data_IF_338481173870
#
_entry.id   IF_338481173870
#
_cell.length_a   1.000
_cell.length_b   1.000
_cell.length_c   1.000
_cell.angle_alpha   90.00
_cell.angle_beta   90.00
_cell.angle_gamma   90.00
#
_symmetry.space_group_name_H-M   'P 1'
#
loop_
_entity.id
_entity.type
_entity.pdbx_description
1 polymer ?
#
# COMPACT_ATOMS: atom_id res chain seq x y z
N UNK A 1 -15.69 -10.94 17.90
CA UNK A 1 -16.66 -10.19 16.73
C UNK A 1 -15.95 -10.99 15.72
N UNK A 2 -16.90 -11.77 15.13
CA UNK A 2 -17.01 -12.47 13.46
C UNK A 2 -16.68 -11.45 12.30
N UNK A 3 -16.77 -10.47 12.09
CA UNK A 3 -17.01 -9.59 11.06
C UNK A 3 -15.70 -8.81 11.00
N UNK A 4 -14.95 -8.26 12.16
CA UNK A 4 -13.82 -7.12 12.18
C UNK A 4 -12.45 -7.80 11.18
N UNK A 5 -12.50 -8.81 11.18
CA UNK A 5 -11.19 -9.83 10.88
C UNK A 5 -11.46 -9.66 9.06
N UNK A 6 -12.45 -10.19 9.21
CA UNK A 6 -13.22 -9.96 7.09
C UNK A 6 -12.98 -8.65 6.57
N UNK A 7 -13.87 -7.45 7.49
CA UNK A 7 -12.92 -6.11 7.38
C UNK A 7 -11.63 -5.52 7.21
N UNK A 8 -10.54 -6.37 7.64
CA UNK A 8 -9.33 -6.07 7.84
C UNK A 8 -8.67 -6.68 6.53
N UNK A 9 -8.93 -8.01 5.84
CA UNK A 9 -8.77 -8.49 4.90
C UNK A 9 -9.39 -7.82 3.60
N UNK A 10 -10.67 -7.37 3.99
CA UNK A 10 -10.89 -6.52 2.55
C UNK A 10 -10.10 -5.38 2.05
N UNK A 11 -9.95 -4.06 3.87
CA UNK A 11 -9.24 -3.13 3.38
C UNK A 11 -7.29 -3.50 3.49
N UNK A 12 -7.26 -4.53 3.31
CA UNK A 12 -5.86 -4.91 3.07
C UNK A 12 -5.67 -5.30 1.45
N UNK A 13 -6.50 -6.13 1.04
CA UNK A 13 -6.72 -6.29 -0.37
C UNK A 13 -6.99 -4.94 -1.10
N UNK A 14 -7.51 -3.58 -0.64
CA UNK A 14 -7.88 -2.34 -1.32
C UNK A 14 -6.71 -1.63 -1.37
N UNK A 15 -5.93 -1.94 -0.31
CA UNK A 15 -4.61 -1.15 -0.19
C UNK A 15 -3.65 -1.83 -1.62
N UNK A 16 -3.50 -3.31 -1.54
CA UNK A 16 -3.11 -4.11 -2.48
C UNK A 16 -3.64 -3.12 -4.15
N UNK A 17 -4.64 -3.36 -4.12
CA UNK A 17 -4.91 -2.69 -5.39
C UNK A 17 -4.21 -1.42 -5.82
N UNK A 18 -4.65 -0.57 -4.38
CA UNK A 18 -3.94 0.45 -4.94
C UNK A 18 -2.50 0.93 -5.38
N UNK A 19 -1.94 0.59 -4.45
CA UNK A 19 -0.33 0.20 -4.79
C UNK A 19 0.17 -0.54 -6.20
N UNK A 20 -0.93 -1.58 -6.78
CA UNK A 20 -0.72 -1.98 -7.94
C UNK A 20 -1.40 -0.69 -8.66
N UNK A 21 -2.09 0.39 -9.02
CA UNK A 21 -2.51 1.09 -9.64
C UNK A 21 -0.96 1.99 -9.88
N UNK A 22 -0.19 2.34 -8.32
CA UNK A 22 0.65 3.42 -8.55
C UNK A 22 1.91 2.71 -9.65
N UNK A 23 2.22 1.17 -9.32
CA UNK A 23 3.45 0.72 -9.83
C UNK A 23 2.92 0.65 -11.33
N UNK A 24 1.90 0.30 -11.88
CA UNK A 24 1.39 0.50 -13.06
C UNK A 24 1.16 2.07 -13.90
N UNK A 25 1.35 3.09 -12.87
CA UNK A 25 1.45 4.05 -13.31
C UNK A 25 2.66 4.70 -13.48
N UNK A 26 3.82 4.36 -12.42
CA UNK A 26 5.13 4.44 -12.44
C UNK A 26 5.62 3.37 -14.18
N UNK A 27 5.58 2.23 -14.26
CA UNK A 27 5.64 1.58 -15.48
C UNK A 27 5.48 2.02 -16.96
N UNK A 28 4.12 3.18 -16.84
CA UNK A 28 3.73 3.92 -18.04
C UNK A 28 4.57 4.80 -18.34
N UNK A 29 4.79 5.53 -16.81
CA UNK A 29 6.05 6.47 -16.74
C UNK A 29 7.62 6.34 -17.25
N UNK A 30 8.11 5.36 -16.88
CA UNK A 30 9.37 5.14 -17.67
C UNK A 30 8.96 4.22 -18.99
N UNK A 31 7.81 4.04 -19.41
CA UNK A 31 7.22 3.34 -20.71
C UNK A 31 7.95 4.67 -21.83
N UNK A 32 7.01 5.52 -21.20
CA UNK A 32 6.99 7.38 -22.27
C UNK A 32 8.26 7.54 -22.29
N UNK A 33 8.97 7.55 -21.03
CA UNK A 33 10.94 8.04 -20.75
C UNK A 33 11.50 7.70 -21.75
N UNK A 34 11.47 6.09 -21.74
CA UNK A 34 12.40 5.18 -23.10
C UNK A 34 11.89 5.95 -23.98
N UNK A 35 10.33 6.08 -24.53
CA UNK A 35 10.09 6.31 -26.05
C UNK A 35 10.94 7.80 -26.40
N UNK A 36 10.96 8.70 -25.42
CA UNK A 36 11.66 9.91 -25.44
C UNK A 36 12.84 9.71 -25.56
N UNK A 37 13.93 8.89 -24.95
CA UNK A 37 15.37 8.48 -25.63
C UNK A 37 14.81 7.48 -26.94
N UNK A 38 14.45 7.18 -27.11
CA UNK A 38 14.85 6.19 -28.62
C UNK A 38 14.07 7.65 -29.63
N UNK A 39 13.38 8.15 -29.72
CA UNK A 39 13.18 9.61 -30.72
C UNK A 39 14.28 10.30 -30.49
N UNK A 40 15.14 10.81 -29.48
CA UNK A 40 16.22 11.11 -29.77
C UNK A 40 17.13 10.67 -30.20
N UNK A 41 17.48 9.50 -29.94
CA UNK A 41 18.69 8.55 -30.66
C UNK A 41 18.17 8.42 -32.11
N UNK A 42 17.13 8.16 -32.92
CA UNK A 42 16.44 8.31 -34.01
C UNK A 42 16.54 9.63 -34.64
N UNK A 43 16.53 10.45 -33.86
CA UNK A 43 16.90 11.96 -34.40
C UNK A 43 18.20 12.30 -34.93
N UNK A 44 18.93 11.64 -33.62
CA UNK A 44 20.66 11.95 -33.82
C UNK A 44 21.15 11.20 -34.98
N UNK A 45 20.61 9.83 -34.99
CA UNK A 45 20.84 8.79 -36.57
C UNK A 45 20.38 9.92 -37.39
N UNK A 46 18.90 10.26 -37.89
CA UNK A 46 18.56 11.24 -38.61
C UNK A 46 19.66 12.12 -39.22
N UNK A 47 20.17 12.90 -38.39
CA UNK A 47 20.95 13.86 -38.21
C UNK A 47 22.04 13.42 -39.22
N UNK A 48 23.01 12.65 -38.27
CA UNK A 48 24.27 12.30 -39.09
C UNK A 48 23.95 11.39 -41.19
N UNK A 49 23.30 10.96 -41.08
CA UNK A 49 22.54 10.49 -42.13
C UNK A 49 22.12 11.90 -43.01
N UNK A 50 21.20 12.65 -42.80
CA UNK A 50 21.42 14.24 -43.55
C UNK A 50 22.76 14.81 -43.75
N UNK A 51 23.74 14.69 -42.85
CA UNK A 51 24.84 15.17 -43.15
C UNK A 51 25.85 14.92 -44.05
N UNK A 52 25.63 13.59 -44.42
CA UNK A 52 26.31 12.43 -45.60
C UNK A 52 25.72 12.77 -46.61
N UNK A 53 24.45 12.60 -46.77
CA UNK A 53 23.50 12.87 -48.05
C UNK A 53 23.01 13.62 -48.34
N UNK A 54 23.47 14.97 -49.38
CA UNK A 54 22.67 15.91 -49.76
C UNK A 54 20.58 15.99 -50.30
N UNK A 55 20.35 14.94 -50.30
CA UNK A 55 19.06 14.20 -51.22
C UNK A 55 18.36 14.08 -49.55
N UNK A 56 18.95 13.51 -48.34
CA UNK A 56 18.39 13.12 -46.90
C UNK A 56 18.43 14.85 -46.23
N UNK A 57 19.02 15.67 -46.67
CA UNK A 57 19.09 17.01 -46.22
C UNK A 57 17.73 17.68 -46.23
N UNK A 58 17.40 17.63 -47.35
CA UNK A 58 16.33 17.98 -47.55
C UNK A 58 15.00 17.81 -46.91
N UNK A 59 15.11 16.45 -46.69
CA UNK A 59 13.62 15.55 -45.78
C UNK A 59 14.04 16.37 -44.57
N UNK A 60 15.22 16.33 -44.00
CA UNK A 60 15.30 16.52 -42.17
C UNK A 60 14.63 17.43 -41.27
N UNK A 61 14.63 18.30 -42.35
CA UNK A 61 13.93 19.90 -41.51
C UNK A 61 12.57 19.49 -41.30
N UNK A 62 12.15 18.63 -42.21
CA UNK A 62 10.46 18.57 -41.47
C UNK A 62 10.61 17.29 -40.60
N UNK A 63 11.55 16.24 -40.53
CA UNK A 63 11.82 14.83 -39.78
C UNK A 63 11.75 15.81 -38.36
N UNK A 64 12.37 16.66 -38.72
CA UNK A 64 13.14 17.06 -36.94
C UNK A 64 12.03 18.27 -36.28
N UNK A 65 11.11 18.83 -37.39
CA UNK A 65 9.73 19.17 -36.84
C UNK A 65 8.71 18.43 -35.75
N UNK A 66 8.59 17.36 -36.80
CA UNK A 66 7.74 16.03 -36.35
C UNK A 66 8.23 15.52 -35.10
N UNK A 67 9.88 15.21 -35.43
CA UNK A 67 10.38 14.79 -33.60
C UNK A 67 10.07 15.72 -32.66
N UNK A 68 10.54 17.19 -32.93
CA UNK A 68 10.35 17.77 -32.47
C UNK A 68 8.62 17.57 -31.33
N UNK A 69 7.54 17.55 -31.97
CA UNK A 69 5.88 17.63 -32.12
C UNK A 69 6.00 16.27 -31.13
N UNK A 70 6.59 15.34 -31.91
CA UNK A 70 6.12 13.68 -30.60
C UNK A 70 7.22 14.30 -29.55
N UNK A 71 8.24 14.76 -29.26
CA UNK A 71 8.70 15.34 -27.80
C UNK A 71 7.77 15.88 -27.02
N UNK A 72 7.04 17.11 -27.59
CA UNK A 72 6.79 17.79 -26.87
C UNK A 72 5.03 17.17 -26.44
N UNK A 73 4.42 16.21 -26.90
CA UNK A 73 3.67 15.54 -27.36
C UNK A 73 3.70 14.17 -25.59
N UNK A 74 5.02 13.66 -25.66
CA UNK A 74 5.65 12.82 -25.13
C UNK A 74 5.66 13.09 -23.51
N UNK A 75 6.49 14.43 -23.34
CA UNK A 75 6.88 15.01 -22.30
C UNK A 75 4.86 15.75 -21.57
N UNK A 76 4.02 16.02 -22.24
CA UNK A 76 3.03 16.40 -21.73
C UNK A 76 2.27 15.04 -21.36
N UNK A 77 2.44 13.69 -21.96
CA UNK A 77 2.07 12.93 -21.60
C UNK A 77 2.50 12.52 -20.02
N UNK A 78 3.89 12.18 -20.11
CA UNK A 78 4.54 12.31 -18.70
C UNK A 78 4.26 12.99 -17.18
N UNK A 79 4.17 14.43 -17.66
CA UNK A 79 3.93 15.03 -16.54
C UNK A 79 2.64 14.98 -16.08
N UNK A 80 1.58 14.80 -16.97
CA UNK A 80 0.05 14.14 -16.63
C UNK A 80 0.14 12.34 -15.81
N UNK A 81 1.09 11.77 -16.66
CA UNK A 81 1.24 10.56 -15.94
C UNK A 81 1.85 10.78 -14.27
N UNK A 82 2.72 11.93 -14.60
CA UNK A 82 3.42 11.90 -12.77
C UNK A 82 2.03 12.37 -11.58
N UNK A 83 1.29 13.66 -12.33
CA UNK A 83 0.01 13.56 -11.28
C UNK A 83 -0.43 13.14 -11.05
N UNK A 84 -0.80 11.82 -11.83
CA UNK A 84 -1.68 10.68 -12.04
C UNK A 84 -1.08 9.96 -10.58
N UNK A 85 0.71 9.59 -10.51
CA UNK A 85 1.26 9.42 -9.54
C UNK A 85 0.89 9.76 -8.41
N UNK A 86 0.78 11.08 -8.52
CA UNK A 86 1.12 11.37 -6.84
C UNK A 86 -0.62 11.36 -6.67
N UNK A 87 -1.61 11.63 -7.18
CA UNK A 87 -2.57 11.18 -6.75
C UNK A 87 -3.06 10.24 -6.26
N UNK A 88 -2.63 9.11 -7.32
CA UNK A 88 -3.14 7.48 -6.65
C UNK A 88 -2.15 7.05 -5.24
N UNK A 89 -0.73 8.10 -5.19
CA UNK A 89 -0.21 7.73 -3.59
C UNK A 89 -0.88 8.16 -2.57
N UNK A 90 -1.56 9.22 -2.85
CA UNK A 90 -2.60 9.72 -1.92
C UNK A 90 -3.63 8.51 -1.18
N UNK A 91 -4.39 8.76 -2.16
CA UNK A 91 -5.09 7.12 -2.42
C UNK A 91 -4.84 6.01 -1.55
N UNK A 92 -3.40 5.39 -2.03
CA UNK A 92 -3.02 4.87 -1.10
C UNK A 92 -2.94 5.05 0.36
N UNK A 93 -2.20 6.12 0.83
CA UNK A 93 -2.20 6.69 1.43
C UNK A 93 -3.60 6.41 2.85
N UNK A 94 -4.19 7.09 1.70
CA UNK A 94 -5.70 7.28 2.55
C UNK A 94 -6.25 5.89 2.98
N UNK A 95 -6.18 4.38 1.77
CA UNK A 95 -6.69 3.85 2.12
C UNK A 95 -6.08 2.63 3.69
N UNK A 96 -4.42 3.53 3.12
CA UNK A 96 -3.55 2.72 4.56
C UNK A 96 -3.87 3.41 6.07
N UNK A 97 -4.67 4.60 6.03
CA UNK A 97 -5.12 5.01 7.42
C UNK A 97 -6.11 4.60 7.45
N UNK A 98 -7.39 4.38 6.54
CA UNK A 98 -8.76 3.53 6.85
C UNK A 98 -8.35 1.86 7.18
N UNK A 99 -6.97 1.49 6.44
CA UNK A 99 -6.77 -0.50 7.68
C UNK A 99 -6.46 -0.01 8.80
N UNK A 100 -5.62 0.99 9.39
CA UNK A 100 -5.10 1.24 10.84
C UNK A 100 -5.61 1.37 11.78
N UNK A 101 -6.87 2.42 11.37
CA UNK A 101 -7.83 2.48 11.84
C UNK A 101 -8.62 1.26 12.58
N UNK A 102 -9.15 0.44 11.32
CA UNK A 102 -9.79 -0.97 12.08
C UNK A 102 -8.67 -1.94 12.48
N UNK A 103 -7.40 -1.93 12.54
CA UNK A 103 -6.41 -2.90 12.96
C UNK A 103 -6.21 -1.93 14.46
N UNK A 104 -6.82 -0.71 14.79
CA UNK A 104 -6.76 -0.16 16.34
C UNK A 104 -8.04 -1.02 17.04
N UNK A 105 -8.93 -0.82 16.08
CA UNK A 105 -9.93 -1.24 16.60
C UNK A 105 -10.51 -2.77 17.06
N UNK A 106 -9.95 -3.68 16.40
CA UNK A 106 -9.66 -4.71 16.61
C UNK A 106 -8.53 -5.26 18.04
N UNK A 107 -7.52 -4.65 17.81
CA UNK A 107 -6.66 -4.95 18.92
C UNK A 107 -7.25 -4.14 20.32
N UNK A 108 -8.04 -3.08 20.56
CA UNK A 108 -8.39 -2.81 21.35
C UNK A 108 -9.73 -3.63 21.78
N UNK A 109 -10.18 -4.26 21.04
CA UNK A 109 -11.34 -5.28 21.34
C UNK A 109 -10.56 -6.56 21.82
N UNK A 110 -9.01 -6.97 21.16
CA UNK A 110 -8.45 -8.20 21.86
C UNK A 110 -8.22 -8.13 23.27
N UNK A 111 -7.83 -6.23 23.56
CA UNK A 111 -7.16 -6.12 24.75
C UNK A 111 -8.21 -5.91 25.76
N UNK A 112 -9.63 -5.93 25.63
CA UNK A 112 -10.69 -6.00 26.36
C UNK A 112 -11.50 -7.35 26.61
N UNK A 113 -11.07 -8.19 25.89
CA UNK A 113 -11.92 -9.57 25.96
C UNK A 113 -10.41 -10.72 26.62
N UNK A 114 -9.45 -10.26 26.28
CA UNK A 114 -8.03 -10.80 27.01
C UNK A 114 -8.87 -10.18 28.87
N UNK A 115 -8.65 -9.18 28.89
CA UNK A 115 -8.85 -8.79 30.68
C UNK A 115 -10.23 -8.70 31.10
N UNK A 116 -10.85 -9.01 30.50
CA UNK A 116 -12.47 -9.54 30.90
C UNK A 116 -11.91 -11.33 31.51
N UNK A 117 -11.20 -12.21 30.48
CA UNK A 117 -10.68 -13.59 30.43
C UNK A 117 -9.73 -13.65 31.52
N UNK A 118 -9.36 -12.84 32.24
CA UNK A 118 -8.14 -12.31 33.39
C UNK A 118 -8.80 -12.39 34.37
N UNK A 119 -9.91 -11.45 34.62
CA UNK A 119 -10.53 -11.02 35.58
C UNK A 119 -11.50 -12.01 36.00
N UNK A 120 -11.73 -13.14 34.95
CA UNK A 120 -12.98 -14.35 35.43
C UNK A 120 -12.06 -15.47 36.06
N UNK A 121 -10.88 -15.35 35.51
CA UNK A 121 -9.69 -16.35 35.52
C UNK A 121 -9.36 -16.38 37.19
N UNK A 122 -9.24 -15.00 37.04
CA UNK A 122 -8.91 -14.83 38.84
C UNK A 122 -10.10 -15.01 39.58
N UNK A 123 -11.39 -14.25 38.94
CA UNK A 123 -12.42 -14.55 39.77
C UNK A 123 -12.55 -16.03 40.51
N UNK A 124 -12.06 -17.05 39.65
CA UNK A 124 -12.72 -18.52 39.82
C UNK A 124 -11.21 -18.85 40.61
N UNK A 125 -10.31 -18.03 40.34
CA UNK A 125 -8.89 -18.97 40.90
C UNK A 125 -9.04 -18.29 42.94
N UNK A 126 -9.69 -16.96 43.44
CA UNK A 126 -10.19 -16.62 44.08
C UNK A 126 -11.19 -17.61 45.32
N UNK A 127 -12.19 -17.47 44.50
CA UNK A 127 -13.35 -18.70 45.08
C UNK A 127 -12.59 -19.79 45.12
N UNK A 128 -11.69 -20.88 44.21
CA UNK A 128 -11.13 -21.76 45.16
C UNK A 128 -10.35 -21.71 46.38
N UNK A 129 -9.37 -21.06 46.18
CA UNK A 129 -8.82 -20.84 47.11
C UNK A 129 -9.66 -20.34 48.38
N UNK A 130 -11.03 -19.61 48.63
CA UNK A 130 -12.10 -19.38 49.74
C UNK A 130 -12.29 -20.80 50.34
N UNK A 131 -12.77 -21.43 48.87
CA UNK A 131 -13.19 -22.67 49.28
C UNK A 131 -12.15 -23.93 49.98
N UNK A 132 -11.35 -23.99 49.33
CA UNK A 132 -9.77 -24.81 50.02
C UNK A 132 -9.43 -24.25 51.61
N UNK A 133 -9.34 -23.09 51.95
CA UNK A 133 -9.35 -22.21 53.01
C UNK A 133 -10.26 -22.70 53.99
N UNK A 134 -11.83 -22.64 53.72
CA UNK A 134 -12.90 -23.10 54.35
C UNK A 134 -12.84 -24.67 55.03
N UNK A 135 -12.67 -25.39 53.98
CA UNK A 135 -12.55 -26.78 54.22
C UNK A 135 -11.39 -27.46 54.91
N UNK A 136 -10.07 -26.44 55.11
CA UNK A 136 -9.17 -26.52 56.26
C UNK A 136 -9.33 -25.92 57.43
N UNK A 137 -10.64 -24.68 57.82
CA UNK A 137 -11.01 -24.83 58.81
C UNK A 137 -11.76 -25.59 59.60
N UNK A 138 -12.74 -26.22 58.77
CA UNK A 138 -13.85 -27.45 59.30
C UNK A 138 -12.60 -28.38 59.41
N UNK A 139 -11.91 -28.43 58.69
CA UNK A 139 -10.90 -30.27 59.48
C UNK A 139 -10.55 -29.86 60.67
N UNK A 140 -9.69 -28.63 60.97
CA UNK A 140 -8.97 -28.48 62.28
C UNK A 140 -9.66 -27.89 63.20
N UNK A 141 -11.30 -27.29 63.14
CA UNK A 141 -12.09 -27.37 63.94
C UNK A 141 -12.57 -28.10 64.81
N UNK A 142 -12.81 -29.96 63.95
CA UNK A 142 -13.29 -30.87 64.22
C UNK A 142 -11.77 -32.37 64.69
N UNK A 143 -10.70 -31.44 64.30
CA UNK A 143 -9.83 -32.10 65.11
C UNK A 143 -9.70 -31.84 66.49
N UNK A 144 -10.62 -30.68 67.19
CA UNK A 144 -9.61 -30.10 68.24
C UNK A 144 -11.46 -30.37 69.26
N UNK A 145 -12.02 -31.10 68.75
CA UNK A 145 -13.10 -31.47 69.53
C UNK A 145 -12.96 -33.33 70.07
#
# INVERSE_FOLDING_TARGET
>A
MKGVGGLIRLWKWRLDERRRIVVDLEILRASIERQMTALDAELEHERKVATQNYTAGFGFTAYRRMNRERHANAEVARNQTIDRIAAAQEEVNAAFREQKKYELVLENWEKREKAKQEKREQDELDEAGLQSFRRRQERDSKASE
#
